data_IF_198836840174
#
_entry.id   IF_198836840174
#
_cell.length_a   1.000
_cell.length_b   1.000
_cell.length_c   1.000
_cell.angle_alpha   90.00
_cell.angle_beta   90.00
_cell.angle_gamma   90.00
#
_symmetry.space_group_name_H-M   'P 1'
#
loop_
_entity.id
_entity.type
_entity.pdbx_description
1 polymer ?
#
# COMPACT_ATOMS: atom_id res chain seq x y z
N UNK A 1 -22.46 -7.17 -7.93
CA UNK A 1 -21.42 -5.92 -7.29
C UNK A 1 -19.84 -6.78 -7.60
N UNK A 2 -19.27 -5.20 -8.17
CA UNK A 2 -17.32 -5.80 -8.12
C UNK A 2 -17.28 -5.64 -6.59
N UNK A 3 -16.23 -6.32 -6.14
CA UNK A 3 -16.47 -6.07 -4.39
C UNK A 3 -15.09 -5.71 -4.53
N UNK A 4 -14.43 -5.56 -5.90
CA UNK A 4 -13.10 -4.88 -5.85
C UNK A 4 -13.17 -3.19 -6.00
N UNK A 5 -14.34 -2.91 -6.30
CA UNK A 5 -14.19 -1.46 -6.39
C UNK A 5 -15.11 -0.58 -5.51
N UNK A 6 -15.46 -1.79 -4.13
CA UNK A 6 -16.41 -1.14 -2.98
C UNK A 6 -15.74 -0.96 -1.88
N UNK A 7 -15.38 0.79 -2.08
CA UNK A 7 -14.82 0.92 -0.80
C UNK A 7 -16.03 0.38 0.59
N UNK A 8 -15.58 0.02 1.53
CA UNK A 8 -16.49 -0.86 2.50
C UNK A 8 -17.05 0.25 3.55
N UNK A 9 -17.91 0.23 3.90
CA UNK A 9 -19.08 0.98 4.79
C UNK A 9 -17.92 1.21 5.72
N UNK A 10 -17.29 0.70 6.09
CA UNK A 10 -16.78 1.04 7.50
C UNK A 10 -15.00 1.23 7.04
N UNK A 11 -15.14 1.83 5.85
CA UNK A 11 -13.85 2.87 5.23
C UNK A 11 -13.45 4.09 6.15
N UNK A 12 -12.52 4.77 6.93
CA UNK A 12 -12.30 5.75 7.31
C UNK A 12 -12.70 6.98 7.09
N UNK A 13 -12.64 7.21 5.22
CA UNK A 13 -13.11 8.22 4.87
C UNK A 13 -14.67 7.94 4.47
N UNK A 14 -15.43 7.08 4.15
CA UNK A 14 -16.80 6.91 4.40
C UNK A 14 -17.12 6.87 5.87
N UNK A 15 -16.89 6.81 6.89
CA UNK A 15 -17.61 7.13 8.20
C UNK A 15 -17.56 8.59 8.15
N UNK A 16 -16.09 9.17 7.96
CA UNK A 16 -15.90 10.35 8.47
C UNK A 16 -16.83 11.36 7.39
N UNK A 17 -16.98 11.21 6.33
CA UNK A 17 -17.88 11.75 5.02
C UNK A 17 -19.55 11.51 5.76
N UNK A 18 -19.99 10.26 6.06
CA UNK A 18 -21.74 10.30 6.84
C UNK A 18 -21.27 11.14 8.18
N UNK A 19 -20.47 11.19 8.91
CA UNK A 19 -20.41 11.97 10.20
C UNK A 19 -20.00 13.21 9.73
N UNK A 20 -19.66 13.89 8.56
CA UNK A 20 -19.52 15.58 8.26
C UNK A 20 -20.98 15.61 7.72
N UNK A 21 -21.58 14.81 6.92
CA UNK A 21 -22.81 15.14 6.33
C UNK A 21 -23.81 15.27 7.42
N UNK A 22 -23.93 14.42 8.57
CA UNK A 22 -24.76 14.31 9.92
C UNK A 22 -25.27 15.97 10.54
N UNK A 23 -23.70 16.05 10.38
CA UNK A 23 -23.05 17.09 11.53
C UNK A 23 -23.87 18.68 10.44
N UNK A 24 -23.65 18.59 9.27
CA UNK A 24 -23.89 19.64 8.71
C UNK A 24 -25.77 19.93 8.27
N UNK A 25 -26.16 18.67 8.20
CA UNK A 25 -27.72 18.46 8.38
C UNK A 25 -28.43 19.01 9.37
N UNK A 26 -27.74 18.86 10.45
CA UNK A 26 -27.56 19.30 11.66
C UNK A 26 -27.66 20.79 12.04
N UNK A 27 -26.48 21.42 11.73
CA UNK A 27 -25.92 22.74 11.32
C UNK A 27 -27.25 23.99 10.66
N UNK A 28 -28.01 23.13 9.65
CA UNK A 28 -28.43 23.78 8.67
C UNK A 28 -30.41 23.62 9.10
N UNK A 29 -30.36 22.72 9.82
CA UNK A 29 -31.86 21.92 10.52
C UNK A 29 -32.45 23.53 10.94
N UNK A 30 -33.85 23.59 10.52
CA UNK A 30 -34.63 24.72 10.98
C UNK A 30 -34.86 25.10 12.28
N UNK A 31 -34.04 26.41 13.00
CA UNK A 31 -34.35 26.58 14.33
C UNK A 31 -35.37 27.32 15.09
N UNK A 32 -35.98 27.21 16.16
CA UNK A 32 -37.24 27.34 17.08
C UNK A 32 -37.48 28.83 17.15
N UNK A 33 -36.55 29.92 17.09
CA UNK A 33 -36.64 30.94 17.66
C UNK A 33 -35.50 31.40 16.75
N UNK A 34 -35.79 32.94 16.86
CA UNK A 34 -34.84 33.83 15.87
C UNK A 34 -33.41 33.85 16.41
N UNK A 35 -32.44 33.70 15.45
CA UNK A 35 -31.01 34.28 15.46
C UNK A 35 -30.63 35.69 15.38
N UNK A 36 -29.49 36.24 16.03
CA UNK A 36 -29.01 37.29 15.24
C UNK A 36 -28.23 36.95 14.16
N UNK A 37 -28.07 38.53 13.20
CA UNK A 37 -27.21 38.52 11.89
C UNK A 37 -26.35 37.90 12.22
N UNK A 38 -25.56 38.20 13.02
CA UNK A 38 -24.12 37.40 13.69
C UNK A 38 -24.11 36.04 13.55
N UNK A 39 -24.71 35.67 14.01
CA UNK A 39 -25.01 34.11 14.59
C UNK A 39 -25.64 33.37 13.02
N UNK A 40 -26.21 34.02 12.52
CA UNK A 40 -26.63 33.00 11.01
C UNK A 40 -25.34 33.62 10.42
N UNK A 41 -24.12 34.48 10.15
CA UNK A 41 -23.43 34.70 9.21
C UNK A 41 -22.31 33.83 9.93
N UNK A 42 -22.10 33.43 11.06
CA UNK A 42 -20.92 32.27 11.80
C UNK A 42 -21.59 30.47 11.05
N UNK A 43 -22.83 30.66 11.36
CA UNK A 43 -23.72 29.08 10.86
C UNK A 43 -22.94 29.26 9.17
N UNK A 44 -23.51 30.00 8.75
CA UNK A 44 -23.30 30.53 7.06
C UNK A 44 -21.65 29.49 6.89
N UNK A 45 -20.83 30.34 7.51
CA UNK A 45 -19.08 30.46 7.61
C UNK A 45 -18.83 28.59 7.94
N UNK A 46 -19.94 28.05 8.85
CA UNK A 46 -19.08 26.76 9.26
C UNK A 46 -19.68 25.65 8.14
N UNK A 47 -21.25 26.24 7.54
CA UNK A 47 -21.97 25.26 6.91
C UNK A 47 -20.69 25.24 5.66
N UNK A 48 -20.36 26.56 4.80
CA UNK A 48 -19.73 26.32 3.76
C UNK A 48 -18.11 25.94 4.06
N UNK A 49 -17.46 25.86 5.11
CA UNK A 49 -16.09 25.17 5.23
C UNK A 49 -16.44 23.44 5.70
N UNK A 50 -17.97 22.89 6.15
CA UNK A 50 -17.91 21.72 6.36
C UNK A 50 -18.33 21.14 5.08
N UNK A 51 -18.85 22.07 3.99
CA UNK A 51 -19.59 21.34 2.91
C UNK A 51 -17.87 21.31 1.32
N UNK A 52 -16.80 22.32 2.22
CA UNK A 52 -15.78 22.27 1.24
C UNK A 52 -15.26 20.83 2.22
N UNK A 53 -14.87 21.03 2.95
CA UNK A 53 -14.61 19.23 3.20
C UNK A 53 -15.08 18.33 2.73
N UNK A 54 -16.26 18.19 2.52
CA UNK A 54 -17.27 16.83 2.28
C UNK A 54 -17.25 17.00 0.61
N UNK A 55 -17.15 17.53 -0.05
CA UNK A 55 -16.83 17.94 -1.17
C UNK A 55 -14.96 17.23 -1.57
N UNK A 56 -14.26 17.54 -0.70
CA UNK A 56 -12.62 16.92 -0.90
C UNK A 56 -12.54 16.04 -0.47
N UNK A 57 -13.46 14.71 0.71
CA UNK A 57 -13.69 13.58 0.75
C UNK A 57 -14.14 12.97 0.02
N UNK A 58 -15.16 13.58 -0.65
CA UNK A 58 -16.27 12.94 -1.80
C UNK A 58 -15.85 12.59 -3.11
N UNK A 59 -14.71 13.62 -3.20
CA UNK A 59 -13.84 13.36 -4.85
C UNK A 59 -13.12 12.79 -4.08
N UNK A 60 -12.41 12.06 -3.24
CA UNK A 60 -11.08 11.15 -2.62
C UNK A 60 -12.09 10.25 -2.94
N UNK A 61 -13.21 9.74 -2.60
CA UNK A 61 -13.68 8.38 -2.57
C UNK A 61 -14.10 8.41 -3.84
N UNK A 62 -14.48 8.52 -4.84
CA UNK A 62 -14.84 8.61 -5.83
C UNK A 62 -13.63 8.24 -6.99
N UNK A 63 -12.92 9.20 -6.66
CA UNK A 63 -11.36 9.07 -7.16
C UNK A 63 -11.16 7.63 -6.98
N UNK A 64 -11.22 6.69 -5.34
CA UNK A 64 -10.76 5.46 -5.49
C UNK A 64 -12.07 4.52 -6.51
N UNK A 65 -12.77 4.83 -6.14
CA UNK A 65 -14.20 3.88 -7.00
C UNK A 65 -14.08 4.07 -8.04
N UNK A 66 -13.23 4.99 -8.95
CA UNK A 66 -13.88 5.04 -10.40
C UNK A 66 -11.99 4.95 -11.06
N UNK A 67 -11.26 4.71 -9.71
CA UNK A 67 -9.76 4.24 -10.23
C UNK A 67 -9.24 2.87 -10.94
N UNK A 68 -8.61 3.56 -12.03
CA UNK A 68 -8.82 2.67 -12.91
C UNK A 68 -7.47 1.73 -12.48
N UNK A 69 -6.25 2.08 -11.76
CA UNK A 69 -5.32 1.62 -11.22
C UNK A 69 -5.92 0.29 -10.58
N UNK A 70 -6.92 0.06 -9.55
CA UNK A 70 -7.67 -1.44 -9.13
C UNK A 70 -8.40 -1.54 -10.45
N UNK A 71 -8.90 -1.53 -11.20
CA UNK A 71 -9.38 -2.39 -11.95
C UNK A 71 -8.64 -3.67 -12.70
N UNK A 72 -9.34 -5.11 -12.51
CA UNK A 72 -8.94 -5.67 -12.28
C UNK A 72 -7.85 -6.47 -11.39
N UNK A 73 -7.67 -5.36 -10.14
CA UNK A 73 -6.39 -5.81 -8.96
C UNK A 73 -6.92 -7.06 -8.92
N UNK A 74 -5.34 -7.68 -8.40
CA UNK A 74 -5.95 -8.76 -7.42
C UNK A 74 -6.01 -8.46 -6.01
N UNK A 75 -7.40 -9.30 -5.70
CA UNK A 75 -7.74 -9.28 -4.27
C UNK A 75 -7.25 -10.32 -3.00
N UNK A 76 -6.33 -10.07 -2.64
CA UNK A 76 -5.99 -11.80 -1.21
C UNK A 76 -7.11 -12.25 -0.80
N UNK A 77 -8.23 -11.56 -0.08
CA UNK A 77 -8.94 -11.52 0.65
C UNK A 77 -10.08 -12.36 0.08
N UNK A 78 -10.52 -12.44 -1.06
CA UNK A 78 -11.00 -12.89 -1.97
C UNK A 78 -10.73 -14.20 -2.73
N UNK A 79 -9.45 -14.25 -3.44
CA UNK A 79 -8.88 -14.77 -3.84
C UNK A 79 -7.96 -16.55 -3.16
N UNK A 80 -8.05 -15.86 -1.69
CA UNK A 80 -7.40 -16.78 -0.64
C UNK A 80 -8.36 -16.24 1.01
N UNK A 81 -9.52 -16.73 0.59
CA UNK A 81 -10.36 -16.81 1.91
C UNK A 81 -9.67 -17.80 3.39
N UNK A 82 -9.14 -18.70 3.06
CA UNK A 82 -7.72 -19.49 3.90
C UNK A 82 -7.41 -18.80 4.44
N UNK A 83 -6.85 -17.28 4.34
CA UNK A 83 -6.05 -16.39 5.49
C UNK A 83 -6.56 -15.66 5.67
N UNK A 84 -7.96 -15.87 5.86
CA UNK A 84 -8.65 -15.00 6.75
C UNK A 84 -9.16 -15.69 8.39
N UNK A 85 -9.29 -14.76 9.42
CA UNK A 85 -9.41 -15.21 10.43
C UNK A 85 -10.91 -15.26 10.39
N UNK A 86 -11.51 -15.66 11.80
CA UNK A 86 -13.23 -16.27 11.59
C UNK A 86 -13.80 -15.09 11.84
N UNK A 87 -13.44 -14.09 11.78
CA UNK A 87 -14.00 -12.65 11.82
C UNK A 87 -13.57 -11.93 10.50
N UNK A 88 -12.74 -12.81 9.01
CA UNK A 88 -12.65 -12.59 7.84
C UNK A 88 -11.80 -11.43 8.22
N UNK A 89 -10.51 -11.13 9.09
CA UNK A 89 -9.17 -10.14 8.81
C UNK A 89 -8.62 -11.30 8.09
N UNK A 90 -7.64 -10.08 7.73
CA UNK A 90 -6.37 -11.14 6.97
C UNK A 90 -5.22 -11.15 7.86
N UNK A 91 -5.50 -12.84 7.84
CA UNK A 91 -4.12 -12.82 8.82
C UNK A 91 -2.68 -13.58 8.64
N UNK A 92 -2.70 -13.42 7.08
CA UNK A 92 -1.92 -13.58 6.30
C UNK A 92 -1.39 -15.14 5.66
N UNK A 93 0.02 -15.40 5.17
CA UNK A 93 0.50 -16.46 4.65
C UNK A 93 1.19 -17.10 5.79
N UNK A 94 1.77 -18.36 5.23
CA UNK A 94 2.88 -18.82 6.57
C UNK A 94 4.19 -18.66 5.76
N UNK A 95 3.78 -18.80 4.77
CA UNK A 95 5.21 -18.84 3.34
C UNK A 95 5.04 -18.34 2.41
N UNK A 96 5.76 -17.23 1.98
CA UNK A 96 5.81 -16.61 0.45
C UNK A 96 7.36 -17.32 -0.52
N UNK A 97 7.28 -18.04 -1.69
CA UNK A 97 8.17 -18.39 -2.15
C UNK A 97 8.04 -17.66 -3.66
N UNK A 98 9.03 -17.20 -4.30
CA UNK A 98 8.65 -16.56 -5.67
C UNK A 98 10.66 -15.77 -6.10
N UNK A 99 10.02 -15.55 -7.43
CA UNK A 99 11.16 -15.33 -8.19
C UNK A 99 10.50 -13.79 -8.86
N UNK A 100 10.95 -12.62 -8.05
CA UNK A 100 10.09 -11.24 -8.47
C UNK A 100 10.61 -10.71 -9.86
N UNK A 101 9.44 -10.03 -10.40
CA UNK A 101 9.98 -9.68 -12.10
C UNK A 101 11.48 -8.50 -11.53
N UNK A 102 12.61 -8.95 -12.52
CA UNK A 102 13.94 -7.84 -12.51
C UNK A 102 13.42 -6.84 -13.49
N UNK A 103 12.97 -6.21 -13.29
CA UNK A 103 12.57 -4.93 -14.38
C UNK A 103 12.58 -3.86 -13.02
N UNK A 104 13.11 -2.25 -14.21
CA UNK A 104 13.51 -1.19 -13.36
C UNK A 104 12.69 -0.23 -13.58
N UNK A 105 11.92 0.06 -12.32
CA UNK A 105 10.77 1.08 -12.58
C UNK A 105 10.81 2.19 -13.64
N UNK A 106 12.02 2.53 -14.38
CA UNK A 106 11.98 3.61 -15.51
C UNK A 106 11.44 2.33 -16.81
N UNK A 107 11.62 1.54 -16.89
CA UNK A 107 10.31 0.68 -17.94
C UNK A 107 9.01 1.17 -17.65
N UNK A 108 8.65 1.34 -17.00
CA UNK A 108 6.88 1.56 -16.52
C UNK A 108 6.75 2.87 -16.55
N UNK A 109 7.75 3.93 -16.58
CA UNK A 109 7.54 5.20 -16.40
C UNK A 109 6.99 6.36 -17.99
N UNK A 110 7.23 5.33 -19.01
CA UNK A 110 7.17 6.06 -19.99
C UNK A 110 5.44 5.59 -20.63
N UNK A 111 5.00 3.93 -19.97
CA UNK A 111 3.75 3.80 -20.54
C UNK A 111 2.61 3.61 -19.27
N UNK A 112 3.16 3.35 -18.07
CA UNK A 112 2.62 3.64 -16.58
C UNK A 112 2.74 4.47 -15.80
N UNK A 113 3.03 5.83 -15.81
CA UNK A 113 3.00 7.07 -14.78
C UNK A 113 2.04 7.23 -13.36
N UNK A 114 1.05 6.41 -13.61
CA UNK A 114 0.23 6.63 -12.60
C UNK A 114 0.46 5.28 -11.47
N UNK A 115 0.84 4.41 -11.96
CA UNK A 115 1.51 3.49 -11.23
C UNK A 115 2.57 3.15 -10.93
N UNK A 116 3.23 4.27 -11.47
CA UNK A 116 4.92 4.08 -10.59
C UNK A 116 4.31 5.69 -9.42
N UNK A 117 3.94 6.44 -9.85
CA UNK A 117 2.98 7.48 -8.52
C UNK A 117 2.62 6.66 -7.61
N UNK A 118 1.90 5.96 -7.88
CA UNK A 118 1.00 4.82 -6.36
C UNK A 118 2.12 4.12 -5.84
N UNK A 119 3.36 3.50 -6.60
CA UNK A 119 4.29 2.95 -5.74
C UNK A 119 4.74 4.25 -4.93
N UNK A 120 5.41 4.79 -5.28
CA UNK A 120 5.73 5.97 -4.85
C UNK A 120 5.73 6.34 -3.20
N UNK A 121 4.16 6.46 -3.61
CA UNK A 121 3.09 6.47 -2.56
C UNK A 121 2.75 5.72 -1.39
N UNK A 122 2.99 4.35 -1.72
CA UNK A 122 2.34 3.35 -0.73
C UNK A 122 3.60 2.86 -0.41
N UNK A 123 4.82 2.07 -0.72
CA UNK A 123 5.97 1.49 -0.59
C UNK A 123 6.51 2.31 -0.13
N UNK A 124 7.47 2.32 0.86
CA UNK A 124 8.79 2.68 1.75
C UNK A 124 9.94 2.14 1.05
N UNK A 125 10.01 0.89 0.59
CA UNK A 125 11.32 1.10 -0.27
C UNK A 125 10.95 1.44 -1.48
N UNK A 126 10.29 2.24 -1.68
CA UNK A 126 10.22 2.67 -3.56
C UNK A 126 10.51 4.05 -3.14
N UNK A 127 11.73 4.15 -3.67
CA UNK A 127 12.72 5.92 -3.04
C UNK A 127 13.67 5.66 -4.50
N UNK A 128 13.69 6.95 -4.83
CA UNK A 128 14.22 7.10 -6.14
C UNK A 128 14.12 6.19 -7.46
N UNK A 129 15.68 6.01 -8.09
CA UNK A 129 15.50 4.51 -8.95
C UNK A 129 15.30 3.23 -8.24
N UNK A 130 14.17 2.43 -8.23
CA UNK A 130 14.71 1.33 -8.20
C UNK A 130 14.26 0.45 -9.10
N UNK A 131 14.22 -0.84 -8.45
CA UNK A 131 14.15 -2.33 -9.34
C UNK A 131 12.81 -3.14 -8.81
N UNK A 132 11.66 -3.33 -9.61
CA UNK A 132 10.63 -3.90 -9.38
C UNK A 132 10.73 -4.96 -8.03
N UNK A 133 11.14 -5.65 -8.44
CA UNK A 133 11.21 -6.22 -6.74
C UNK A 133 11.68 -6.31 -5.74
N UNK A 134 12.37 -5.10 -5.47
CA UNK A 134 12.08 -4.13 -3.81
C UNK A 134 10.47 -4.18 -3.37
N UNK A 135 9.43 -3.89 -4.47
CA UNK A 135 8.14 -3.69 -4.11
C UNK A 135 7.79 -5.30 -3.28
N UNK A 136 8.21 -6.41 -4.07
CA UNK A 136 7.68 -7.58 -3.88
C UNK A 136 8.02 -7.81 -2.79
N UNK A 137 9.40 -7.40 -2.04
CA UNK A 137 9.58 -8.23 -0.87
C UNK A 137 9.00 -7.00 0.72
N UNK A 138 8.50 -6.07 0.04
CA UNK A 138 7.72 -5.03 1.33
C UNK A 138 6.75 -5.61 1.13
N UNK A 139 5.58 -6.12 0.01
CA UNK A 139 4.77 -6.60 -0.38
C UNK A 139 4.30 -7.81 0.40
N UNK A 140 5.25 -8.76 0.02
CA UNK A 140 5.46 -10.28 0.78
C UNK A 140 5.19 -9.71 2.04
N UNK A 141 6.04 -9.21 3.05
CA UNK A 141 6.55 -9.05 4.42
C UNK A 141 4.72 -8.19 4.76
N UNK A 142 4.09 -7.69 3.86
CA UNK A 142 2.48 -7.41 4.47
C UNK A 142 1.67 -8.68 4.09
N UNK A 143 2.08 -9.60 3.35
CA UNK A 143 0.97 -10.34 3.32
C UNK A 143 1.40 -12.11 4.22
N UNK A 144 2.49 -11.78 4.80
CA UNK A 144 2.67 -12.92 5.73
C UNK A 144 2.47 -12.74 6.94
N UNK A 145 2.00 -13.55 7.82
CA UNK A 145 2.16 -13.81 9.20
C UNK A 145 3.30 -13.39 9.95
N UNK A 146 3.09 -12.77 11.41
CA UNK A 146 3.92 -12.38 12.08
C UNK A 146 5.69 -13.46 12.35
N UNK A 147 5.09 -14.60 11.67
CA UNK A 147 6.30 -15.81 12.11
C UNK A 147 6.75 -16.31 11.37
N UNK A 148 5.62 -15.88 9.86
CA UNK A 148 6.20 -16.26 8.33
C UNK A 148 7.59 -16.21 7.77
N UNK A 149 7.60 -16.55 6.45
CA UNK A 149 8.68 -16.44 6.16
C UNK A 149 8.55 -16.23 4.55
N UNK A 150 9.33 -15.53 4.15
CA UNK A 150 9.63 -15.09 2.81
C UNK A 150 10.74 -15.49 2.22
N UNK A 151 10.91 -16.62 1.21
CA UNK A 151 11.73 -16.82 0.10
C UNK A 151 12.15 -16.50 -1.15
N UNK A 152 13.17 -15.47 -1.91
CA UNK A 152 13.00 -15.23 -2.84
C UNK A 152 14.71 -15.26 -3.55
N UNK A 153 14.87 -15.64 -4.68
CA UNK A 153 15.79 -15.76 -5.66
C UNK A 153 15.69 -14.35 -6.59
N UNK A 154 16.44 -13.64 -6.30
CA UNK A 154 16.46 -12.62 -7.05
C UNK A 154 17.63 -11.91 -7.06
N UNK A 155 18.00 -10.17 -7.39
CA UNK A 155 19.48 -10.03 -7.87
C UNK A 155 19.86 -9.10 -5.73
N UNK A 156 20.68 -9.51 -5.88
CA UNK A 156 21.76 -9.53 -4.49
C UNK A 156 22.40 -7.50 -4.76
N UNK A 157 22.24 -7.00 -5.86
CA UNK A 157 22.39 -5.62 -6.51
C UNK A 157 22.01 -4.61 -5.47
N UNK A 158 20.80 -5.11 -4.94
CA UNK A 158 19.84 -3.74 -4.01
C UNK A 158 20.98 -3.54 -2.38
N UNK A 159 21.63 -4.94 -1.85
CA UNK A 159 22.71 -4.44 -1.19
C UNK A 159 23.62 -3.61 -0.97
N UNK A 160 24.43 -3.14 -1.68
CA UNK A 160 25.23 -2.06 -2.10
C UNK A 160 25.28 -0.91 -3.42
N UNK A 161 23.56 -1.19 -3.80
CA UNK A 161 23.67 0.42 -4.96
C UNK A 161 22.32 1.10 -4.72
N UNK A 162 22.63 2.50 -4.48
CA UNK A 162 21.87 3.27 -4.16
C UNK A 162 20.27 2.91 -4.64
N UNK A 163 19.71 2.56 -5.61
CA UNK A 163 18.54 2.28 -5.79
C UNK A 163 18.08 1.12 -5.08
N UNK A 164 18.80 0.61 -4.15
CA UNK A 164 18.49 -0.46 -3.26
C UNK A 164 18.33 0.32 -1.77
N UNK A 165 18.75 1.41 -1.67
CA UNK A 165 18.50 2.19 -0.52
C UNK A 165 17.25 2.26 0.05
N UNK A 166 16.33 2.78 -0.56
CA UNK A 166 14.87 2.58 0.05
C UNK A 166 14.82 1.13 0.65
N UNK A 167 14.80 -0.08 -0.08
CA UNK A 167 14.69 -1.42 0.52
C UNK A 167 15.44 -1.87 2.08
N UNK A 168 17.07 -1.35 1.56
CA UNK A 168 18.08 -1.50 3.21
C UNK A 168 17.12 -0.71 4.33
N UNK A 169 16.84 0.47 4.24
CA UNK A 169 15.76 1.32 4.80
C UNK A 169 14.79 0.42 5.71
N UNK A 170 13.91 0.09 4.80
CA UNK A 170 12.72 -0.85 5.05
C UNK A 170 13.19 -2.27 5.99
N UNK A 171 14.15 -2.86 5.57
CA UNK A 171 14.62 -4.26 6.23
C UNK A 171 15.52 -3.54 7.50
N UNK A 172 15.95 -2.88 7.14
CA UNK A 172 16.67 -2.67 8.57
C UNK A 172 15.64 -1.83 10.22
N UNK A 173 14.33 -1.34 9.89
CA UNK A 173 13.91 -0.42 10.11
C UNK A 173 12.96 -1.97 10.69
N UNK A 174 12.43 -2.36 9.96
CA UNK A 174 11.33 -3.53 10.34
C UNK A 174 12.08 -5.16 10.69
N UNK A 175 13.18 -5.40 10.93
CA UNK A 175 14.21 -6.06 11.18
C UNK A 175 13.73 -7.34 10.27
N UNK A 176 13.72 -7.30 9.38
CA UNK A 176 13.03 -8.19 8.31
C UNK A 176 14.09 -8.53 7.15
N UNK A 177 15.54 -9.31 7.52
CA UNK A 177 15.52 -9.82 6.78
C UNK A 177 16.82 -11.04 7.64
N UNK A 178 16.72 -12.47 7.12
CA UNK A 178 17.93 -13.14 8.40
C UNK A 178 19.03 -14.07 7.53
N UNK A 179 18.39 -13.67 6.22
CA UNK A 179 19.83 -14.70 5.05
C UNK A 179 19.53 -14.30 3.95
N UNK A 180 20.70 -14.31 3.36
CA UNK A 180 21.33 -14.11 1.63
C UNK A 180 22.21 -15.16 1.51
N UNK A 181 22.28 -15.61 0.38
CA UNK A 181 23.18 -16.34 -0.05
C UNK A 181 23.56 -16.03 -1.69
N UNK A 182 24.74 -15.37 -1.60
CA UNK A 182 25.02 -14.33 -2.99
C UNK A 182 25.41 -15.86 -3.61
N UNK A 183 24.89 -16.17 -5.04
CA UNK A 183 25.31 -17.17 -6.16
C UNK A 183 26.65 -16.21 -6.87
N UNK A 184 27.18 -15.53 -7.28
CA UNK A 184 28.33 -14.60 -7.84
C UNK A 184 28.08 -14.76 -8.79
N UNK A 185 29.31 -15.35 -9.42
CA UNK A 185 28.75 -15.89 -11.30
C UNK A 185 28.17 -16.79 -11.76
N UNK A 186 27.74 -17.71 -10.56
CA UNK A 186 26.85 -18.85 -11.16
C UNK A 186 25.68 -18.34 -11.29
N UNK A 187 25.63 -18.14 -13.00
CA UNK A 187 23.88 -18.00 -13.98
C UNK A 187 23.13 -19.00 -13.57
N UNK A 188 22.16 -18.56 -13.04
CA UNK A 188 21.09 -19.47 -12.61
C UNK A 188 19.87 -19.69 -13.82
N UNK A 189 19.38 -18.41 -14.70
CA UNK A 189 19.04 -17.76 -15.45
C UNK A 189 19.63 -17.38 -16.94
N UNK A 190 19.62 -17.37 -17.87
CA UNK A 190 20.39 -16.55 -19.22
C UNK A 190 20.46 -15.94 -18.86
N UNK A 191 19.63 -14.97 -18.13
CA UNK A 191 20.04 -13.36 -17.82
C UNK A 191 21.26 -12.49 -17.07
N UNK A 192 21.86 -11.98 -17.78
CA UNK A 192 23.40 -11.76 -17.05
C UNK A 192 23.05 -10.74 -15.75
N UNK A 193 22.87 -11.27 -14.52
CA UNK A 193 22.39 -11.22 -13.16
C UNK A 193 22.69 -11.61 -12.17
N UNK A 194 23.60 -11.44 -11.38
CA UNK A 194 24.40 -11.82 -9.97
C UNK A 194 22.69 -11.87 -9.09
N UNK A 195 22.45 -12.70 -9.12
CA UNK A 195 21.40 -13.56 -8.19
C UNK A 195 21.93 -14.25 -6.97
N UNK A 196 20.91 -14.03 -6.42
CA UNK A 196 21.03 -14.81 -4.53
C UNK A 196 19.71 -15.23 -4.22
N UNK A 197 19.65 -16.30 -3.19
CA UNK A 197 18.76 -17.10 -2.37
C UNK A 197 18.92 -15.80 -1.03
N UNK A 198 17.41 -15.39 -0.79
CA UNK A 198 17.62 -14.61 0.04
C UNK A 198 16.29 -15.11 1.03
N UNK A 199 16.35 -15.25 2.22
CA UNK A 199 15.52 -15.48 3.09
C UNK A 199 15.16 -14.26 3.84
N UNK A 200 13.35 -13.79 3.92
CA UNK A 200 12.91 -12.45 4.81
C UNK A 200 12.35 -13.00 5.64
N UNK A 201 12.38 -12.70 7.23
CA UNK A 201 11.84 -12.98 8.41
C UNK A 201 12.49 -12.00 9.41
N UNK A 202 11.14 -11.95 10.29
CA UNK A 202 11.76 -11.06 11.51
C UNK A 202 13.16 -11.92 12.36
N UNK A 203 14.34 -11.02 12.18
CA UNK A 203 14.98 -11.19 12.98
C UNK A 203 16.40 -10.57 13.50
N UNK A 204 16.75 -10.78 14.72
CA UNK A 204 17.86 -9.94 15.55
C UNK A 204 19.38 -10.41 14.84
N UNK A 205 19.50 -11.91 13.81
CA UNK A 205 20.46 -11.93 12.94
C UNK A 205 20.40 -12.32 11.90
N UNK A 206 21.94 -11.44 11.32
CA UNK A 206 21.55 -11.31 9.67
C UNK A 206 23.26 -11.95 9.41
N UNK A 207 22.82 -12.81 7.96
CA UNK A 207 24.09 -13.64 7.60
C UNK A 207 23.99 -13.61 6.14
N UNK A 208 25.28 -13.08 5.20
CA UNK A 208 25.21 -13.04 4.19
C UNK A 208 26.65 -14.00 3.46
N UNK A 209 26.33 -14.72 2.86
CA UNK A 209 27.43 -16.20 2.20
C UNK A 209 27.78 -16.03 0.73
#
# INVERSE_FOLDING_TARGET
GNLRTQIGLKDPKVVSLNKLNADLDNLLAPQLFEISKKEQAQRDKQAKDMQAKIAKIQAEVDEIKDNKIFVGAFEWRIEFPEVLDEDGRFVGFDCVIGNPPYMRIQSLQNSNPEIVDYYSKHYQAATGSFDIYVLFVELAHQLIKGDGLVHFIMPVKWTNSDFGKGLRGYLAKEKFVSRIINLKAFQVFDASTYTGLQWFKLSDKFQYV
#
